data_IF_481147405028
#
_entry.id   IF_481147405028
#
_cell.length_a   1.000
_cell.length_b   1.000
_cell.length_c   1.000
_cell.angle_alpha   90.00
_cell.angle_beta   90.00
_cell.angle_gamma   90.00
#
_symmetry.space_group_name_H-M   'P 1'
#
loop_
_entity.id
_entity.type
_entity.pdbx_description
1 polymer ?
#
# COMPACT_ATOMS: atom_id res chain seq x y z
N UNK A 1 0.36 -0.52 69.84
CA UNK A 1 1.33 -0.63 70.68
C UNK A 1 1.82 -1.57 70.34
N UNK A 2 3.34 -2.21 68.81
CA UNK A 2 3.57 -3.28 69.01
C UNK A 2 5.13 -3.17 67.71
N UNK A 3 6.04 -2.61 68.25
CA UNK A 3 7.08 -2.56 67.11
C UNK A 3 7.91 -3.34 67.33
N UNK A 4 7.82 -4.47 66.21
CA UNK A 4 9.41 -5.95 66.20
C UNK A 4 10.22 -5.09 65.92
N UNK A 5 11.28 -4.77 66.18
CA UNK A 5 12.99 -4.37 66.27
C UNK A 5 13.20 -5.62 66.28
N UNK A 6 13.22 -6.15 64.48
CA UNK A 6 14.71 -7.52 64.31
C UNK A 6 15.45 -6.49 63.28
N UNK A 7 16.68 -5.81 63.85
CA UNK A 7 17.61 -5.69 62.89
C UNK A 7 18.99 -5.72 63.95
N UNK A 8 19.65 -7.69 64.41
CA UNK A 8 20.18 -8.10 64.43
C UNK A 8 21.10 -9.00 63.95
N UNK A 9 22.64 -8.85 63.65
CA UNK A 9 23.26 -9.74 63.41
C UNK A 9 23.53 -10.55 61.88
N UNK A 10 24.09 -10.04 60.71
CA UNK A 10 24.70 -10.95 60.34
C UNK A 10 26.26 -9.79 59.46
N UNK A 11 26.53 -9.20 60.30
CA UNK A 11 28.27 -8.89 59.26
C UNK A 11 28.90 -10.04 59.51
N UNK A 12 28.92 -11.25 58.77
CA UNK A 12 29.92 -12.14 58.31
C UNK A 12 30.85 -11.45 57.14
N UNK A 13 31.74 -11.06 57.33
CA UNK A 13 32.31 -10.12 56.31
C UNK A 13 32.85 -11.08 55.20
N UNK A 14 31.79 -11.69 53.74
CA UNK A 14 32.43 -12.37 53.00
C UNK A 14 33.59 -11.99 52.39
N UNK A 15 34.39 -13.11 52.31
CA UNK A 15 35.75 -13.13 51.85
C UNK A 15 35.48 -12.41 50.12
N UNK A 16 36.63 -11.63 50.08
CA UNK A 16 36.77 -10.61 49.20
C UNK A 16 36.15 -11.27 47.29
N UNK A 17 37.28 -12.09 47.49
CA UNK A 17 37.11 -13.02 46.30
C UNK A 17 35.59 -13.85 46.38
N UNK A 18 34.98 -14.36 46.92
CA UNK A 18 33.43 -14.75 46.99
C UNK A 18 32.61 -13.77 46.54
N UNK A 19 32.94 -12.30 46.74
CA UNK A 19 31.90 -11.16 46.32
C UNK A 19 32.20 -11.15 45.02
N UNK A 20 33.09 -11.31 44.39
CA UNK A 20 33.70 -10.96 43.17
C UNK A 20 32.87 -11.94 41.92
N UNK A 21 32.94 -13.62 42.40
CA UNK A 21 32.50 -14.34 41.41
C UNK A 21 30.78 -14.32 41.49
N UNK A 22 30.61 -14.22 42.69
CA UNK A 22 28.81 -13.43 42.77
C UNK A 22 28.14 -12.53 42.12
N UNK A 23 29.13 -11.59 42.36
CA UNK A 23 28.87 -10.55 41.23
C UNK A 23 28.90 -10.71 39.72
N UNK A 24 30.04 -11.48 39.53
CA UNK A 24 30.40 -11.91 38.00
C UNK A 24 29.41 -12.85 37.39
N UNK A 25 28.61 -13.92 38.00
CA UNK A 25 27.43 -14.74 38.06
C UNK A 25 26.53 -13.64 38.03
N UNK A 26 26.16 -13.36 38.88
CA UNK A 26 25.32 -12.02 38.47
C UNK A 26 25.00 -11.31 37.46
N UNK A 27 25.87 -10.67 37.40
CA UNK A 27 26.24 -9.89 35.67
C UNK A 27 25.96 -10.59 34.40
N UNK A 28 26.44 -12.31 34.81
CA UNK A 28 26.24 -12.49 33.61
C UNK A 28 24.70 -12.85 33.16
N UNK A 29 24.32 -13.54 34.37
CA UNK A 29 22.91 -13.78 34.62
C UNK A 29 21.85 -13.09 34.04
N UNK A 30 22.27 -11.50 34.73
CA UNK A 30 21.20 -10.12 33.83
C UNK A 30 21.43 -10.36 32.37
N UNK A 31 22.99 -10.19 31.75
CA UNK A 31 23.15 -10.61 30.58
C UNK A 31 22.54 -11.41 30.16
N UNK A 32 22.31 -12.55 30.45
CA UNK A 32 22.01 -13.49 29.64
C UNK A 32 20.05 -13.48 29.51
N UNK A 33 19.80 -12.77 30.59
CA UNK A 33 18.11 -12.07 30.55
C UNK A 33 17.96 -11.65 29.53
N UNK A 34 19.13 -10.17 29.83
CA UNK A 34 18.68 -8.75 28.70
C UNK A 34 18.77 -9.57 27.56
N UNK A 35 19.82 -10.47 27.09
CA UNK A 35 20.03 -11.12 25.44
C UNK A 35 18.48 -11.80 25.62
N UNK A 36 18.42 -12.41 26.24
CA UNK A 36 17.06 -13.50 25.74
C UNK A 36 15.57 -12.55 26.00
N UNK A 37 15.19 -11.27 27.00
CA UNK A 37 14.32 -10.81 26.96
C UNK A 37 14.29 -9.33 25.81
N UNK A 38 15.37 -9.03 26.14
CA UNK A 38 15.48 -7.33 25.26
C UNK A 38 15.68 -7.35 24.10
N UNK A 39 16.52 -8.11 23.36
CA UNK A 39 16.58 -8.62 22.14
C UNK A 39 15.85 -8.96 21.49
N UNK A 40 14.47 -8.36 20.91
CA UNK A 40 13.70 -8.80 20.13
C UNK A 40 14.02 -9.81 19.13
N UNK A 41 14.31 -10.98 19.74
CA UNK A 41 14.03 -12.08 18.40
C UNK A 41 12.82 -13.06 17.92
N UNK A 42 12.27 -11.43 17.04
CA UNK A 42 10.66 -11.27 16.48
C UNK A 42 11.51 -12.00 15.36
N UNK A 43 11.46 -13.40 15.62
CA UNK A 43 11.85 -14.67 14.27
C UNK A 43 10.21 -14.91 14.26
N UNK A 44 10.02 -13.93 12.60
CA UNK A 44 8.87 -13.97 12.16
C UNK A 44 8.73 -15.47 11.29
N UNK A 45 7.76 -15.80 12.25
CA UNK A 45 7.47 -17.69 11.71
C UNK A 45 7.29 -17.65 10.58
N UNK A 46 8.08 -17.91 9.31
CA UNK A 46 7.66 -18.18 7.85
C UNK A 46 7.31 -19.74 8.20
N UNK A 47 5.64 -19.28 7.96
CA UNK A 47 4.76 -20.75 7.14
C UNK A 47 4.75 -20.75 6.01
N UNK A 48 5.55 -21.44 5.13
CA UNK A 48 4.41 -21.80 3.45
C UNK A 48 3.23 -22.50 3.78
N UNK A 49 2.62 -22.59 3.14
CA UNK A 49 1.25 -22.70 2.63
C UNK A 49 1.23 -23.76 1.36
N UNK A 50 0.91 -24.61 0.81
CA UNK A 50 0.62 -25.06 -0.64
C UNK A 50 -0.93 -24.59 -0.74
N UNK A 51 -0.72 -24.30 -1.92
CA UNK A 51 -2.00 -23.36 -2.91
C UNK A 51 -1.84 -23.91 -3.97
N UNK A 52 -3.17 -24.58 -4.75
CA UNK A 52 -3.68 -24.47 -5.96
C UNK A 52 -3.93 -23.23 -6.43
N UNK A 53 -3.22 -22.95 -7.67
CA UNK A 53 -3.97 -22.38 -8.31
C UNK A 53 -5.01 -22.33 -9.25
N UNK A 54 -6.22 -21.42 -9.16
CA UNK A 54 -7.38 -22.08 -9.96
C UNK A 54 -8.36 -22.47 -9.11
N UNK A 55 -7.92 -22.76 -7.81
CA UNK A 55 -8.51 -23.30 -6.61
C UNK A 55 -9.22 -21.74 -5.74
N UNK A 56 -10.29 -21.00 -6.26
CA UNK A 56 -10.30 -19.95 -5.57
C UNK A 56 -11.09 -20.17 -4.33
N UNK A 57 -12.22 -20.97 -4.15
CA UNK A 57 -12.91 -21.94 -2.96
C UNK A 57 -11.39 -22.79 -1.53
N UNK A 58 -10.33 -23.09 -1.92
CA UNK A 58 -9.74 -23.55 -1.19
C UNK A 58 -10.00 -24.90 -1.05
N UNK A 59 -11.33 -25.65 -2.13
CA UNK A 59 -11.38 -26.67 -1.89
C UNK A 59 -10.89 -27.85 -2.08
N UNK A 60 -9.68 -28.03 -2.99
CA UNK A 60 -8.53 -28.86 -3.47
C UNK A 60 -9.21 -29.37 -4.48
N UNK A 61 -9.79 -28.63 -5.49
CA UNK A 61 -10.59 -29.56 -6.88
C UNK A 61 -10.72 -27.91 -7.65
N UNK A 62 -10.85 -28.24 -8.87
CA UNK A 62 -10.94 -27.52 -9.89
C UNK A 62 -12.21 -27.52 -10.68
N UNK A 63 -13.58 -26.48 -10.65
CA UNK A 63 -14.96 -27.09 -10.64
C UNK A 63 -15.49 -25.77 -11.09
N UNK A 64 -16.94 -25.92 -11.52
CA UNK A 64 -17.55 -24.86 -11.89
C UNK A 64 -17.83 -23.79 -11.00
N UNK A 65 -17.61 -23.79 -9.45
CA UNK A 65 -17.61 -22.91 -8.68
C UNK A 65 -16.50 -21.84 -8.81
N UNK A 66 -15.20 -22.86 -9.27
CA UNK A 66 -13.96 -22.09 -9.63
C UNK A 66 -14.20 -20.83 -10.35
N UNK A 67 -14.76 -21.91 -11.79
CA UNK A 67 -15.31 -20.93 -12.96
C UNK A 67 -15.74 -19.71 -12.58
N UNK A 68 -16.97 -19.49 -11.92
CA UNK A 68 -17.64 -18.81 -11.64
C UNK A 68 -16.87 -17.67 -10.67
N UNK A 69 -16.21 -18.11 -9.73
CA UNK A 69 -15.09 -17.25 -8.67
C UNK A 69 -14.19 -16.87 -9.73
N UNK A 70 -13.64 -16.70 -10.69
CA UNK A 70 -12.48 -16.08 -11.79
C UNK A 70 -13.36 -14.90 -12.67
N UNK A 71 -14.61 -15.55 -13.07
CA UNK A 71 -15.39 -14.74 -13.84
C UNK A 71 -15.93 -13.52 -13.00
N UNK A 72 -16.40 -13.57 -11.66
CA UNK A 72 -16.44 -12.57 -10.69
C UNK A 72 -14.83 -12.05 -10.44
N UNK A 73 -13.85 -12.07 -10.24
CA UNK A 73 -12.77 -11.76 -10.12
C UNK A 73 -12.34 -10.65 -11.61
N UNK A 74 -12.46 -11.62 -12.67
CA UNK A 74 -12.22 -10.49 -13.98
C UNK A 74 -12.78 -9.53 -14.41
N UNK A 75 -14.28 -9.31 -13.76
CA UNK A 75 -15.28 -8.65 -13.75
C UNK A 75 -14.64 -7.53 -12.62
N UNK A 76 -13.63 -7.53 -11.87
CA UNK A 76 -13.52 -6.61 -10.39
C UNK A 76 -12.30 -6.72 -10.21
N UNK A 77 -10.80 -7.24 -10.95
CA UNK A 77 -9.80 -7.61 -10.36
C UNK A 77 -9.24 -6.91 -8.79
N UNK A 78 -9.48 -5.72 -9.29
CA UNK A 78 -8.77 -4.88 -8.14
C UNK A 78 -9.67 -4.47 -6.65
N UNK A 79 -10.91 -5.37 -6.11
CA UNK A 79 -11.69 -5.29 -5.41
C UNK A 79 -11.42 -6.72 -4.73
N UNK A 80 -10.75 -7.51 -5.45
CA UNK A 80 -10.09 -9.16 -4.60
C UNK A 80 -8.48 -8.81 -4.26
N UNK A 81 -8.11 -9.70 -3.16
CA UNK A 81 -6.93 -9.54 -2.80
C UNK A 81 -5.81 -9.60 -4.01
N UNK A 82 -4.34 -9.24 -3.80
CA UNK A 82 -3.59 -9.45 -4.75
C UNK A 82 -2.80 -11.34 -4.63
N UNK A 83 -3.47 -11.97 -3.21
CA UNK A 83 -3.52 -13.63 -3.40
C UNK A 83 -4.64 -14.20 -4.20
N UNK A 84 -5.47 -13.36 -4.22
CA UNK A 84 -6.81 -14.28 -5.01
C UNK A 84 -6.55 -13.79 -6.55
N UNK A 85 -5.47 -12.79 -7.54
CA UNK A 85 -5.47 -12.81 -8.16
C UNK A 85 -3.81 -13.50 -9.03
N UNK A 86 -3.13 -13.88 -7.46
CA UNK A 86 -2.30 -15.09 -7.92
C UNK A 86 -2.43 -16.08 -8.19
N UNK A 87 -3.44 -16.57 -7.89
CA UNK A 87 -4.26 -17.94 -7.81
C UNK A 87 -5.25 -17.97 -9.28
N UNK A 88 -5.41 -16.55 -9.65
CA UNK A 88 -5.77 -16.60 -11.14
C UNK A 88 -4.50 -16.60 -12.32
N UNK A 89 -3.48 -16.09 -12.11
CA UNK A 89 -2.28 -16.17 -12.59
C UNK A 89 -1.93 -17.76 -12.96
N UNK A 90 -2.65 -18.90 -13.67
CA UNK A 90 -2.36 -20.31 -13.98
C UNK A 90 -1.13 -20.38 -14.55
N UNK A 91 -0.61 -19.64 -15.51
CA UNK A 91 0.58 -19.85 -16.25
C UNK A 91 2.06 -19.34 -15.49
N UNK A 92 1.48 -18.44 -14.38
CA UNK A 92 2.60 -17.44 -13.96
C UNK A 92 3.60 -16.49 -14.60
N UNK A 93 3.10 -16.15 -15.51
CA UNK A 93 4.17 -14.90 -16.47
C UNK A 93 3.78 -13.82 -15.99
N UNK A 94 3.00 -13.23 -14.73
CA UNK A 94 2.41 -11.94 -14.03
C UNK A 94 1.06 -11.40 -15.04
N UNK A 95 0.74 -12.13 -15.43
CA UNK A 95 -0.35 -11.54 -16.48
C UNK A 95 -1.56 -11.99 -16.28
N UNK A 96 -2.68 -11.18 -15.55
CA UNK A 96 -4.11 -11.72 -16.04
C UNK A 96 -4.91 -11.75 -17.55
N UNK A 97 -4.35 -12.88 -18.18
CA UNK A 97 -5.35 -12.52 -19.72
C UNK A 97 -6.08 -14.01 -20.27
N UNK A 98 -6.08 -14.13 -21.10
CA UNK A 98 -7.41 -15.36 -21.90
C UNK A 98 -6.72 -16.55 -21.95
N UNK A 99 -5.39 -16.58 -21.77
CA UNK A 99 -5.13 -17.88 -21.29
C UNK A 99 -4.81 -18.42 -19.98
N UNK A 100 -5.15 -17.71 -18.96
CA UNK A 100 -5.58 -18.09 -18.04
C UNK A 100 -6.96 -18.15 -18.15
N UNK A 101 -7.65 -17.61 -18.00
CA UNK A 101 -9.31 -18.39 -18.52
C UNK A 101 -8.97 -19.48 -19.37
N UNK A 102 -8.68 -19.65 -20.10
CA UNK A 102 -8.28 -21.04 -20.58
C UNK A 102 -7.62 -22.25 -20.00
N UNK A 103 -6.77 -22.10 -19.27
CA UNK A 103 -6.35 -22.96 -18.57
C UNK A 103 -7.25 -23.44 -17.62
N UNK A 104 -8.18 -22.82 -16.99
CA UNK A 104 -8.69 -23.17 -16.05
C UNK A 104 -10.39 -23.86 -16.77
N UNK A 105 -10.29 -23.20 -17.38
CA UNK A 105 -11.83 -24.01 -18.29
C UNK A 105 -11.10 -25.38 -18.86
N UNK A 106 -10.24 -25.91 -19.09
CA UNK A 106 -9.52 -27.41 -19.34
C UNK A 106 -9.18 -27.83 -18.15
N UNK A 107 -9.15 -27.78 -16.99
CA UNK A 107 -8.72 -28.07 -15.36
C UNK A 107 -10.47 -28.68 -14.99
N UNK A 108 -11.20 -27.21 -15.24
CA UNK A 108 -13.12 -27.70 -14.37
C UNK A 108 -12.93 -28.50 -15.40
N UNK A 109 -13.07 -28.96 -16.92
CA UNK A 109 -13.63 -29.87 -17.73
C UNK A 109 -13.18 -31.15 -17.10
N UNK A 110 -11.73 -30.98 -16.80
CA UNK A 110 -11.39 -32.51 -16.73
C UNK A 110 -11.11 -32.99 -15.27
N UNK A 111 -10.87 -31.91 -13.83
CA UNK A 111 -10.88 -32.31 -13.02
C UNK A 111 -9.71 -33.21 -12.41
N UNK A 112 -8.96 -33.48 -13.51
CA UNK A 112 -7.55 -33.72 -12.77
C UNK A 112 -5.72 -32.88 -14.01
N UNK A 113 -5.35 -32.40 -13.72
CA UNK A 113 -4.50 -31.72 -13.95
C UNK A 113 -3.36 -32.34 -14.90
N UNK A 114 -3.31 -33.48 -15.10
CA UNK A 114 -2.99 -34.59 -15.97
C UNK A 114 -3.51 -34.85 -17.15
N UNK A 115 -5.00 -35.17 -17.13
CA UNK A 115 -5.39 -35.19 -18.47
C UNK A 115 -6.04 -33.98 -18.79
N UNK A 116 -6.08 -33.07 -18.50
CA UNK A 116 -5.94 -31.65 -19.10
C UNK A 116 -5.00 -31.24 -19.84
N UNK A 117 -3.55 -31.54 -19.30
CA UNK A 117 -2.08 -31.48 -20.36
C UNK A 117 -1.98 -32.23 -21.11
N UNK A 118 -2.40 -33.35 -20.95
CA UNK A 118 -2.57 -34.41 -22.45
C UNK A 118 -3.51 -33.83 -23.25
N UNK A 119 -4.43 -33.65 -22.85
CA UNK A 119 -5.79 -32.65 -24.02
C UNK A 119 -5.58 -31.82 -24.55
N UNK A 120 -4.85 -30.57 -23.69
CA UNK A 120 -4.01 -29.49 -24.33
C UNK A 120 -2.56 -29.62 -25.36
N UNK A 121 -1.88 -30.38 -25.14
CA UNK A 121 -0.69 -31.30 -26.16
C UNK A 121 -1.19 -31.98 -27.37
N UNK A 122 -2.25 -32.41 -26.99
CA UNK A 122 -2.90 -33.27 -28.21
C UNK A 122 -3.16 -32.32 -29.48
N UNK A 123 -3.89 -31.18 -28.73
CA UNK A 123 -4.64 -29.98 -29.39
C UNK A 123 -3.29 -29.10 -29.77
N UNK A 124 -2.25 -29.51 -28.97
CA UNK A 124 -1.29 -28.22 -29.20
C UNK A 124 -1.18 -26.78 -29.04
N UNK A 125 -2.27 -26.88 -27.51
CA UNK A 125 -2.48 -25.65 -26.80
C UNK A 125 -1.66 -25.72 -26.01
N UNK A 126 -0.78 -24.39 -25.68
CA UNK A 126 0.23 -24.43 -24.16
C UNK A 126 -0.80 -24.33 -23.26
N UNK A 127 0.12 -25.23 -21.90
CA UNK A 127 -0.67 -25.46 -21.05
C UNK A 127 0.53 -25.90 -19.89
N UNK A 128 0.23 -25.48 -18.50
CA UNK A 128 1.81 -25.51 -17.64
C UNK A 128 1.74 -27.19 -16.75
N UNK A 129 2.86 -27.17 -16.71
CA UNK A 129 3.04 -28.55 -16.01
C UNK A 129 2.05 -28.83 -14.91
N UNK A 130 1.27 -29.86 -14.88
CA UNK A 130 0.69 -29.84 -13.58
C UNK A 130 1.26 -29.81 -11.88
N UNK A 131 2.58 -30.16 -12.53
CA UNK A 131 2.84 -29.51 -10.55
C UNK A 131 3.40 -27.66 -10.45
N UNK A 132 3.04 -27.36 -11.68
CA UNK A 132 2.91 -25.60 -11.60
C UNK A 132 2.09 -24.70 -11.18
N UNK A 133 0.87 -25.89 -11.46
CA UNK A 133 -0.26 -25.54 -10.45
C UNK A 133 -0.52 -25.42 -9.23
N UNK A 134 0.85 -25.75 -8.34
CA UNK A 134 0.65 -26.04 -7.06
C UNK A 134 2.01 -25.09 -6.29
N UNK A 135 1.69 -24.10 -5.88
CA UNK A 135 2.53 -22.99 -5.36
C UNK A 135 2.43 -23.09 -3.26
N UNK A 136 4.38 -22.87 -3.44
CA UNK A 136 4.18 -22.47 -2.11
C UNK A 136 4.49 -20.97 -1.59
N UNK A 137 3.11 -20.22 -1.14
CA UNK A 137 3.13 -19.02 -0.63
C UNK A 137 3.34 -19.03 1.00
N UNK A 138 3.85 -18.15 1.19
CA UNK A 138 3.68 -17.95 2.64
C UNK A 138 2.53 -16.85 2.86
N UNK A 139 2.21 -16.93 4.11
CA UNK A 139 0.76 -15.73 4.86
C UNK A 139 1.34 -14.77 4.38
N UNK A 140 2.83 -14.18 4.85
CA UNK A 140 2.99 -12.79 5.23
C UNK A 140 3.84 -12.66 4.59
N UNK A 141 4.30 -13.20 2.68
CA UNK A 141 4.94 -12.48 2.23
C UNK A 141 4.34 -11.22 1.22
N UNK A 142 5.19 -10.57 1.16
CA UNK A 142 4.36 -9.32 -0.09
C UNK A 142 4.27 -10.36 -0.91
N UNK A 143 2.96 -10.13 -1.68
CA UNK A 143 2.69 -11.00 -3.24
C UNK A 143 2.30 -9.84 -4.58
N UNK A 144 3.25 -9.35 -5.35
CA UNK A 144 2.88 -8.58 -6.40
C UNK A 144 1.74 -9.43 -7.09
N UNK A 145 0.98 -8.68 -7.09
CA UNK A 145 -0.34 -8.57 -8.22
C UNK A 145 0.25 -9.00 -9.71
N UNK A 146 -0.32 -9.61 -10.54
CA UNK A 146 -0.53 -9.82 -11.50
C UNK A 146 -1.37 -8.68 -12.77
N UNK A 147 -0.47 -8.11 -13.66
CA UNK A 147 -1.22 -7.34 -14.06
C UNK A 147 -2.37 -7.79 -15.14
N UNK A 148 -3.07 -6.90 -15.13
CA UNK A 148 -4.76 -7.36 -15.59
C UNK A 148 -4.50 -6.51 -17.47
N UNK A 149 -4.92 -7.79 -17.97
CA UNK A 149 -4.20 -7.52 -19.75
C UNK A 149 -5.49 -7.82 -20.17
N UNK A 150 -6.54 -8.45 -19.89
CA UNK A 150 -7.84 -8.55 -20.45
C UNK A 150 -8.82 -7.33 -20.94
N UNK A 151 -9.53 -7.64 -22.07
CA UNK A 151 -10.46 -6.15 -22.46
C UNK A 151 -11.21 -5.92 -21.38
N UNK A 152 -11.29 -4.50 -21.04
CA UNK A 152 -12.42 -3.91 -19.83
C UNK A 152 -13.32 -3.48 -20.56
N UNK A 153 -14.78 -3.76 -20.08
CA UNK A 153 -15.71 -3.61 -20.82
C UNK A 153 -16.68 -2.21 -21.04
N UNK A 154 -15.73 -1.85 -19.47
CA UNK A 154 -16.20 0.21 -19.52
C UNK A 154 -15.26 0.89 -19.50
N UNK A 155 -14.78 0.38 -20.38
CA UNK A 155 -13.68 1.56 -20.83
C UNK A 155 -14.35 2.64 -21.60
N UNK A 156 -15.25 2.36 -22.53
CA UNK A 156 -15.75 3.35 -23.63
C UNK A 156 -16.26 4.32 -22.60
N UNK A 157 -16.76 3.90 -21.33
CA UNK A 157 -17.55 5.15 -20.26
C UNK A 157 -16.18 5.54 -18.80
N UNK A 158 -14.51 5.41 -19.72
CA UNK A 158 -13.62 5.90 -18.94
C UNK A 158 -13.75 7.54 -19.05
N UNK A 159 -13.49 8.12 -18.39
CA UNK A 159 -13.02 9.60 -18.19
C UNK A 159 -11.43 9.30 -18.95
N UNK A 160 -11.10 8.54 -18.93
CA UNK A 160 -9.73 8.36 -18.91
C UNK A 160 -9.08 7.97 -20.96
N UNK A 161 -8.86 8.56 -21.60
CA UNK A 161 -8.80 8.64 -22.78
C UNK A 161 -7.67 7.20 -23.63
N UNK A 162 -6.57 6.91 -22.41
CA UNK A 162 -5.69 5.59 -23.11
C UNK A 162 -6.70 4.63 -23.06
N UNK A 163 -7.10 4.36 -22.14
CA UNK A 163 -8.43 3.38 -22.26
C UNK A 163 -9.46 2.99 -23.31
N UNK A 164 -9.90 4.28 -23.40
CA UNK A 164 -11.32 4.56 -24.83
C UNK A 164 -10.31 4.17 -26.66
N UNK A 165 -9.23 4.72 -26.32
CA UNK A 165 -8.53 4.82 -28.11
C UNK A 165 -7.79 3.23 -27.99
N UNK A 166 -7.48 3.10 -29.28
CA UNK A 166 -6.85 1.97 -29.60
C UNK A 166 -5.31 1.72 -29.60
N UNK A 167 -5.11 0.87 -28.37
CA UNK A 167 -3.43 0.80 -28.01
C UNK A 167 -2.61 1.22 -28.96
N UNK A 168 -1.58 2.16 -28.86
CA UNK A 168 -0.42 2.32 -29.34
C UNK A 168 -0.03 1.38 -30.48
N UNK A 169 0.36 1.51 -31.08
CA UNK A 169 1.24 0.35 -32.26
C UNK A 169 2.20 0.13 -31.48
N UNK A 170 2.11 -1.85 -31.85
CA UNK A 170 3.35 -2.09 -30.68
C UNK A 170 4.73 -2.61 -31.19
N UNK A 171 5.10 -2.05 -29.69
CA UNK A 171 6.79 -1.54 -30.33
C UNK A 171 7.50 -2.52 -29.74
N UNK A 172 8.60 -2.77 -30.55
CA UNK A 172 9.80 -4.07 -30.29
C UNK A 172 10.49 -4.07 -29.05
N UNK A 173 10.04 -2.72 -28.76
CA UNK A 173 10.83 -2.63 -27.26
C UNK A 173 10.43 -3.32 -25.86
N UNK A 174 11.08 -4.32 -25.41
CA UNK A 174 10.32 -5.00 -24.54
C UNK A 174 9.79 -4.06 -22.98
N UNK A 175 10.73 -3.02 -23.13
CA UNK A 175 10.32 -1.69 -21.84
C UNK A 175 9.33 -1.02 -22.44
N UNK A 176 8.87 -0.55 -23.46
CA UNK A 176 7.32 0.64 -23.72
C UNK A 176 6.49 -0.64 -23.74
N UNK A 177 6.85 -1.96 -23.79
CA UNK A 177 5.35 -2.90 -24.27
C UNK A 177 5.12 -2.86 -22.86
N UNK A 178 6.24 -3.26 -21.46
CA UNK A 178 5.78 -3.35 -20.12
C UNK A 178 5.16 -1.97 -19.28
N UNK A 179 5.77 -1.02 -19.95
CA UNK A 179 5.34 0.01 -19.84
C UNK A 179 3.83 0.06 -20.19
N UNK A 180 3.18 0.00 -21.42
CA UNK A 180 2.10 0.34 -21.99
C UNK A 180 0.89 -0.80 -21.23
N UNK A 181 1.73 -1.98 -20.57
CA UNK A 181 0.41 -2.27 -19.83
C UNK A 181 0.48 -2.51 -18.68
N UNK A 182 1.70 -1.67 -17.86
CA UNK A 182 1.36 -1.33 -16.61
C UNK A 182 0.48 0.04 -16.54
N UNK A 183 0.29 1.07 -17.60
CA UNK A 183 -0.38 2.01 -18.13
C UNK A 183 -2.10 1.89 -18.10
N UNK A 184 -2.26 0.35 -18.50
CA UNK A 184 -3.30 -0.07 -19.02
C UNK A 184 -3.71 -0.71 -17.82
N UNK A 185 -2.84 -0.98 -16.83
CA UNK A 185 -3.45 -2.11 -15.80
C UNK A 185 -3.80 -1.04 -14.49
N UNK A 186 -2.93 0.10 -14.56
CA UNK A 186 -3.35 0.96 -13.43
C UNK A 186 -4.74 2.18 -13.84
N UNK A 187 -5.10 2.29 -15.14
CA UNK A 187 -5.77 2.94 -15.88
C UNK A 187 -7.59 2.51 -15.77
N UNK A 188 -7.24 0.92 -15.71
CA UNK A 188 -8.43 0.14 -15.39
C UNK A 188 -9.01 0.13 -13.65
N UNK A 189 -7.67 0.03 -13.29
CA UNK A 189 -7.55 -0.53 -11.60
C UNK A 189 -8.14 1.58 -11.30
N UNK A 190 -7.87 2.70 -12.05
CA UNK A 190 -8.37 4.23 -11.26
C UNK A 190 -9.75 3.91 -12.29
N UNK A 191 -10.28 3.73 -12.95
CA UNK A 191 -12.02 3.64 -13.27
C UNK A 191 -12.54 2.63 -12.55
N UNK A 192 -12.23 1.46 -12.43
CA UNK A 192 -13.07 0.95 -11.00
C UNK A 192 -13.43 1.27 -9.80
N UNK A 193 -12.35 2.02 -9.33
CA UNK A 193 -12.63 3.10 -8.45
C UNK A 193 -12.84 3.94 -8.21
N UNK A 194 -13.02 5.04 -9.67
CA UNK A 194 -13.51 6.20 -9.53
C UNK A 194 -14.73 6.13 -9.54
N UNK A 195 -15.55 5.36 -10.59
CA UNK A 195 -16.94 4.75 -10.82
C UNK A 195 -17.71 4.69 -9.33
N UNK A 196 -16.50 3.46 -8.39
CA UNK A 196 -17.53 3.09 -7.45
C UNK A 196 -17.82 4.32 -6.24
N UNK A 197 -17.21 4.88 -6.53
CA UNK A 197 -17.18 6.22 -5.40
C UNK A 197 -17.68 7.40 -5.99
N UNK A 198 -18.03 7.72 -7.36
CA UNK A 198 -18.59 8.81 -8.10
C UNK A 198 -19.79 9.82 -7.41
N UNK A 199 -20.95 8.07 -6.68
CA UNK A 199 -21.78 8.68 -6.59
C UNK A 199 -21.99 9.51 -4.92
N UNK A 200 -20.69 9.40 -4.50
CA UNK A 200 -20.31 9.72 -3.19
C UNK A 200 -18.98 11.27 -3.00
N UNK A 201 -18.47 11.59 -4.14
CA UNK A 201 -17.55 12.42 -4.13
C UNK A 201 -18.27 13.80 -4.43
N UNK A 202 -17.81 14.94 -3.20
CA UNK A 202 -18.41 16.44 -3.31
C UNK A 202 -18.17 16.72 -4.42
N UNK A 203 -18.11 17.76 -4.10
CA UNK A 203 -18.31 19.19 -6.05
C UNK A 203 -17.06 19.38 -5.75
N UNK A 204 -16.23 19.46 -4.76
CA UNK A 204 -14.55 19.84 -4.02
C UNK A 204 -13.75 18.88 -5.29
N UNK A 205 -13.85 17.46 -4.72
CA UNK A 205 -13.58 16.49 -5.37
C UNK A 205 -13.53 15.68 -6.43
N UNK A 206 -14.90 15.99 -7.04
CA UNK A 206 -15.01 16.10 -8.13
C UNK A 206 -14.12 17.00 -9.68
N UNK A 207 -13.87 18.12 -9.00
CA UNK A 207 -13.50 19.47 -9.62
C UNK A 207 -11.38 19.19 -9.51
N UNK A 208 -11.11 18.39 -8.22
CA UNK A 208 -10.18 17.93 -8.01
C UNK A 208 -9.68 16.47 -9.05
N UNK A 209 -10.05 15.74 -9.33
CA UNK A 209 -10.17 14.72 -9.54
C UNK A 209 -10.40 14.67 -11.48
N UNK A 210 -11.04 15.75 -11.78
CA UNK A 210 -11.41 16.22 -13.57
C UNK A 210 -9.90 16.95 -13.75
N UNK A 211 -9.22 17.63 -12.58
CA UNK A 211 -8.06 18.39 -13.25
C UNK A 211 -6.68 17.07 -13.70
N UNK A 212 -6.90 16.21 -12.49
CA UNK A 212 -5.97 15.29 -13.08
C UNK A 212 -6.26 14.09 -14.04
N UNK A 213 -7.18 14.07 -14.09
CA UNK A 213 -7.79 13.46 -15.41
C UNK A 213 -7.68 14.59 -16.84
N UNK A 214 -7.76 15.61 -16.69
CA UNK A 214 -7.53 16.35 -17.59
C UNK A 214 -5.09 16.15 -17.89
N UNK A 215 -4.80 16.10 -17.13
CA UNK A 215 -3.24 15.76 -16.96
C UNK A 215 -2.84 14.40 -17.56
N UNK A 216 -3.04 13.82 -17.11
CA UNK A 216 -3.22 12.09 -17.70
C UNK A 216 -3.54 12.21 -19.24
N UNK A 217 -5.02 12.74 -19.75
CA UNK A 217 -5.60 12.78 -21.35
C UNK A 217 -4.45 13.38 -21.96
N UNK A 218 -3.73 14.15 -21.16
CA UNK A 218 -2.56 15.40 -21.98
C UNK A 218 -1.02 14.78 -22.00
N UNK A 219 -0.96 13.96 -21.37
CA UNK A 219 0.45 12.89 -20.96
C UNK A 219 0.19 12.32 -22.23
N UNK A 220 -1.00 11.59 -22.39
CA UNK A 220 -1.63 10.39 -22.82
C UNK A 220 -1.07 10.83 -24.68
N UNK A 221 -1.94 12.22 -24.91
CA UNK A 221 -2.19 12.47 -26.05
C UNK A 221 -0.53 12.97 -26.70
N UNK A 222 0.40 13.46 -25.52
CA UNK A 222 1.64 14.15 -25.97
C UNK A 222 2.66 12.45 -26.11
N UNK A 223 2.49 11.18 -25.81
CA UNK A 223 2.72 9.96 -25.77
C UNK A 223 3.47 10.07 -24.73
N UNK A 224 3.79 10.90 -23.34
CA UNK A 224 4.90 10.81 -22.48
C UNK A 224 4.28 9.87 -21.49
N UNK A 225 4.45 8.75 -21.77
CA UNK A 225 3.86 6.96 -20.86
C UNK A 225 4.42 7.51 -19.72
N UNK A 226 5.78 7.47 -19.39
CA UNK A 226 6.28 7.39 -18.03
C UNK A 226 5.77 8.45 -17.14
N UNK A 227 5.68 9.63 -17.52
CA UNK A 227 5.03 10.88 -16.90
C UNK A 227 3.37 10.03 -16.60
N UNK A 228 2.88 9.79 -17.55
CA UNK A 228 1.71 9.26 -17.39
C UNK A 228 1.37 8.28 -16.66
N UNK A 229 2.19 7.37 -16.49
CA UNK A 229 2.20 6.45 -15.43
C UNK A 229 2.33 6.55 -14.32
N UNK A 230 2.94 7.61 -14.05
CA UNK A 230 3.07 7.96 -12.46
C UNK A 230 2.13 8.85 -12.00
N UNK A 231 1.49 9.76 -12.77
CA UNK A 231 0.22 11.09 -12.66
C UNK A 231 -1.43 10.05 -12.57
N UNK A 232 -1.13 8.66 -13.14
CA UNK A 232 -2.14 7.77 -13.00
C UNK A 232 -2.17 7.04 -11.87
N UNK A 233 -0.80 6.58 -11.20
CA UNK A 233 -0.42 6.01 -9.90
C UNK A 233 -1.03 7.15 -8.79
N UNK A 234 -0.67 8.02 -9.03
CA UNK A 234 -1.12 9.64 -8.06
C UNK A 234 -3.25 9.39 -8.18
N UNK A 235 -3.51 9.14 -8.88
CA UNK A 235 -4.56 9.75 -9.44
C UNK A 235 -5.31 7.97 -8.82
N UNK A 236 -4.81 7.24 -9.15
CA UNK A 236 -5.13 5.95 -8.17
C UNK A 236 -5.06 5.81 -7.10
N UNK A 237 -3.97 6.33 -6.31
CA UNK A 237 -3.88 6.52 -4.98
C UNK A 237 -5.11 7.10 -4.76
N UNK A 238 -4.97 8.34 -4.90
CA UNK A 238 -6.25 9.25 -5.07
C UNK A 238 -7.93 8.39 -4.81
N UNK A 239 -8.21 8.02 -6.20
CA UNK A 239 -9.28 7.24 -5.75
C UNK A 239 -9.86 6.59 -5.20
N UNK A 240 -8.88 5.81 -4.31
CA UNK A 240 -8.29 4.88 -3.77
C UNK A 240 -8.05 5.28 -1.92
N UNK A 241 -7.86 6.14 -2.05
CA UNK A 241 -8.05 7.02 -0.46
C UNK A 241 -8.68 8.15 -0.38
N UNK A 242 -9.25 8.97 -1.19
CA UNK A 242 -10.69 9.42 -1.57
C UNK A 242 -11.47 9.43 -0.17
N UNK A 243 -11.40 9.69 1.07
CA UNK A 243 -12.32 10.05 1.49
C UNK A 243 -12.93 8.30 2.36
N UNK A 244 -13.71 8.36 3.51
CA UNK A 244 -14.52 7.94 4.70
C UNK A 244 -15.26 8.65 3.95
N UNK A 245 -16.81 8.05 4.43
CA UNK A 245 -17.86 8.61 4.76
C UNK A 245 -17.94 9.74 5.47
N UNK A 246 -18.22 10.81 5.54
CA UNK A 246 -18.67 11.98 6.12
C UNK A 246 -17.28 12.80 6.66
N UNK A 247 -16.43 12.81 5.53
CA UNK A 247 -15.13 13.42 6.22
C UNK A 247 -15.06 14.83 5.47
N UNK A 248 -14.09 15.56 6.64
CA UNK A 248 -13.92 17.19 6.48
C UNK A 248 -13.62 17.74 5.41
N UNK A 249 -14.21 18.58 4.61
CA UNK A 249 -13.76 18.93 3.18
C UNK A 249 -12.29 19.45 3.44
N UNK A 250 -11.60 20.18 4.73
CA UNK A 250 -10.20 20.50 5.33
C UNK A 250 -9.54 19.39 4.68
N UNK A 251 -10.13 18.01 4.61
CA UNK A 251 -9.13 17.21 4.46
C UNK A 251 -9.00 16.86 2.84
N UNK A 252 -10.19 16.97 1.98
CA UNK A 252 -10.04 17.09 0.39
C UNK A 252 -9.12 18.36 0.21
N UNK A 253 -9.29 19.24 0.84
CA UNK A 253 -8.46 20.32 0.54
C UNK A 253 -6.53 20.40 0.70
N UNK A 254 -6.45 19.23 2.03
CA UNK A 254 -5.09 18.78 2.13
C UNK A 254 -4.15 18.15 0.88
N UNK A 255 -4.93 17.81 -0.04
CA UNK A 255 -4.91 17.10 -1.33
C UNK A 255 -4.35 17.89 -2.22
N UNK A 256 -5.20 19.30 -2.79
CA UNK A 256 -4.77 20.51 -3.18
C UNK A 256 -3.00 21.09 -2.86
N UNK A 257 -3.34 20.99 -1.11
CA UNK A 257 -2.18 21.39 -0.55
C UNK A 257 -0.77 20.95 -1.34
N UNK A 258 -0.93 19.11 -1.03
CA UNK A 258 -0.33 18.38 -1.20
C UNK A 258 0.36 18.47 -3.20
N UNK A 259 -0.60 18.47 -3.92
CA UNK A 259 -0.04 19.10 -5.47
C UNK A 259 0.77 20.13 -5.35
N UNK A 260 0.26 21.06 -4.82
CA UNK A 260 1.18 22.65 -5.00
C UNK A 260 2.26 22.50 -4.30
N UNK A 261 2.56 21.47 -2.80
CA UNK A 261 3.47 21.24 -2.67
C UNK A 261 5.01 20.88 -3.67
N UNK A 262 4.20 19.66 -4.09
CA UNK A 262 5.07 18.98 -4.99
C UNK A 262 5.24 19.92 -6.18
N UNK A 263 4.69 20.11 -6.97
CA UNK A 263 4.96 21.69 -8.09
C UNK A 263 5.76 22.40 -7.55
N UNK A 264 5.77 23.15 -6.32
CA UNK A 264 7.08 23.90 -5.56
C UNK A 264 8.00 23.27 -5.75
N UNK A 265 8.30 21.75 -5.18
CA UNK A 265 9.58 20.62 -5.66
C UNK A 265 10.10 20.90 -7.01
N UNK A 266 9.32 20.81 -7.64
CA UNK A 266 9.54 20.86 -9.16
C UNK A 266 9.63 22.18 -10.11
N UNK A 267 9.43 23.58 -9.04
CA UNK A 267 9.74 24.60 -9.75
C UNK A 267 11.00 25.11 -9.96
N UNK A 268 11.59 26.19 -10.99
CA UNK A 268 12.56 26.89 -11.02
C UNK A 268 12.87 27.14 -10.02
N UNK A 269 12.00 27.87 -9.00
CA UNK A 269 12.28 28.79 -7.63
C UNK A 269 12.96 27.64 -6.26
N UNK A 270 12.39 26.62 -6.80
CA UNK A 270 13.01 25.37 -5.40
C UNK A 270 14.45 24.53 -6.34
N UNK A 271 14.67 24.46 -7.68
CA UNK A 271 15.81 24.49 -8.41
C UNK A 271 17.28 25.46 -8.02
N UNK A 272 16.37 27.10 -7.82
CA UNK A 272 17.55 28.19 -7.42
C UNK A 272 17.55 28.13 -6.16
N UNK A 273 16.86 27.54 -5.29
CA UNK A 273 17.25 27.00 -3.87
C UNK A 273 18.36 26.54 -3.55
N UNK A 274 17.83 24.79 -4.63
CA UNK A 274 19.22 23.94 -4.16
C UNK A 274 20.50 24.64 -4.49
N UNK A 275 20.39 25.19 -5.38
CA UNK A 275 21.32 26.12 -6.20
C UNK A 275 22.04 27.78 -5.34
N UNK A 276 21.60 27.54 -3.64
CA UNK A 276 21.94 28.47 -3.15
C UNK A 276 21.34 30.21 -3.87
N UNK A 277 20.79 30.26 -4.96
CA UNK A 277 20.63 31.21 -5.65
C UNK A 277 19.15 31.96 -4.69
N UNK A 278 18.65 30.86 -4.12
CA UNK A 278 17.12 31.59 -3.59
C UNK A 278 17.46 31.07 -1.97
N UNK A 279 16.58 32.34 -0.72
CA UNK A 279 17.12 31.80 0.21
C UNK A 279 16.12 30.57 1.09
N UNK A 280 16.38 30.16 2.04
CA UNK A 280 15.08 29.45 2.75
C UNK A 280 13.98 30.09 3.32
N UNK A 281 13.91 31.25 4.16
CA UNK A 281 12.71 32.23 3.84
C UNK A 281 11.76 32.41 2.62
N UNK A 282 12.36 32.20 1.56
CA UNK A 282 11.40 32.93 0.51
C UNK A 282 10.75 31.61 -0.11
N UNK A 283 11.58 30.39 0.01
CA UNK A 283 10.95 28.84 -0.23
C UNK A 283 9.70 29.62 0.89
N UNK A 284 9.96 29.29 2.35
CA UNK A 284 8.84 29.39 3.14
C UNK A 284 7.78 30.18 2.93
N UNK A 285 8.00 31.23 2.56
CA UNK A 285 7.14 32.47 1.74
C UNK A 285 5.71 31.47 0.27
N UNK A 286 6.66 30.98 0.14
CA UNK A 286 6.30 29.91 -1.17
C UNK A 286 4.79 29.02 -0.58
N UNK A 287 5.49 28.44 0.72
CA UNK A 287 4.83 26.85 1.26
C UNK A 287 3.47 28.15 2.07
N UNK A 288 3.52 29.04 2.84
CA UNK A 288 2.56 29.99 3.69
C UNK A 288 1.60 30.50 2.47
N UNK A 289 1.59 30.49 1.02
CA UNK A 289 0.94 31.47 0.37
C UNK A 289 0.02 29.92 -0.03
N UNK A 290 0.69 28.49 -0.37
CA UNK A 290 -0.18 27.02 -0.36
C UNK A 290 -1.21 27.42 0.70
N UNK A 291 -0.61 27.49 1.91
CA UNK A 291 -1.43 27.06 2.98
C UNK A 291 -2.46 28.01 3.06
N UNK A 292 -2.23 29.35 2.59
CA UNK A 292 -3.54 30.69 2.84
C UNK A 292 -4.39 30.48 1.67
N UNK A 293 -4.30 29.72 0.25
CA UNK A 293 -5.19 29.55 -0.60
C UNK A 293 -5.64 28.04 -0.42
N UNK A 294 -5.21 26.92 -0.28
CA UNK A 294 -5.48 25.46 -0.22
C UNK A 294 -6.59 25.12 0.94
N UNK A 295 -5.89 26.02 2.43
CA UNK A 295 -6.26 25.79 3.85
C UNK A 295 -7.28 26.47 4.37
N UNK A 296 -6.46 27.70 3.68
CA UNK A 296 -7.47 29.22 4.85
C UNK A 296 -6.58 29.41 5.60
N UNK A 297 -5.33 29.06 6.20
CA UNK A 297 -4.45 29.26 7.09
C UNK A 297 -3.38 30.09 7.20
N UNK A 298 -3.82 31.41 7.85
CA UNK A 298 -2.34 31.84 7.97
C UNK A 298 -1.45 31.96 9.03
N UNK A 299 -0.80 31.22 8.17
CA UNK A 299 0.76 31.29 9.22
C UNK A 299 2.01 31.53 9.01
N UNK A 300 2.92 32.08 9.58
CA UNK A 300 4.09 32.52 9.82
C UNK A 300 4.89 31.17 10.10
N UNK A 301 5.92 30.53 9.23
CA UNK A 301 6.57 29.62 9.31
C UNK A 301 7.55 29.65 9.92
N UNK A 302 8.52 30.88 9.70
CA UNK A 302 9.48 31.37 10.37
C UNK A 302 9.62 31.90 11.88
N UNK A 303 8.07 32.10 12.19
CA UNK A 303 7.36 32.45 13.39
C UNK A 303 7.22 31.17 14.84
N UNK A 304 7.25 30.09 13.91
CA UNK A 304 6.89 28.83 14.36
C UNK A 304 8.04 28.73 15.27
N UNK A 305 7.50 28.20 16.82
CA UNK A 305 8.30 27.76 17.46
C UNK A 305 9.42 26.90 17.05
N UNK A 306 10.58 26.17 17.60
CA UNK A 306 11.46 25.36 17.38
C UNK A 306 10.07 24.16 17.65
N UNK A 307 10.39 22.80 16.37
CA UNK A 307 9.84 21.86 16.63
C UNK A 307 9.61 21.00 17.98
N UNK A 308 8.56 20.51 18.40
CA UNK A 308 8.51 19.86 19.70
C UNK A 308 9.92 18.97 20.30
N UNK A 309 10.30 19.45 20.86
CA UNK A 309 11.93 18.50 21.24
C UNK A 309 10.74 17.30 21.99
N UNK A 310 11.28 16.21 21.57
CA UNK A 310 11.07 14.71 21.88
C UNK A 310 11.63 14.18 22.50
N UNK A 311 12.51 14.43 23.26
CA UNK A 311 13.43 14.25 24.39
C UNK A 311 13.17 14.41 26.05
N UNK A 312 11.60 16.06 25.47
CA UNK A 312 11.49 16.09 27.08
C UNK A 312 9.88 14.79 26.84
N UNK A 313 10.08 14.52 28.39
CA UNK A 313 9.24 13.50 28.55
C UNK A 313 7.74 14.46 28.87
N UNK A 314 7.25 15.73 28.99
CA UNK A 314 6.39 15.94 28.68
C UNK A 314 5.79 16.25 27.53
N UNK A 315 6.32 16.13 26.53
CA UNK A 315 6.10 16.27 25.02
C UNK A 315 6.01 14.25 24.92
N UNK A 316 6.13 13.79 25.06
CA UNK A 316 5.53 12.40 25.00
C UNK A 316 4.07 12.31 26.10
N UNK A 317 4.54 12.46 26.78
CA UNK A 317 2.70 12.90 27.98
C UNK A 317 1.81 13.29 26.78
N UNK A 318 1.90 14.02 25.98
CA UNK A 318 0.45 14.63 24.96
C UNK A 318 0.62 13.23 24.07
N UNK A 319 1.78 12.78 23.70
CA UNK A 319 1.46 11.33 22.68
C UNK A 319 1.11 10.49 23.48
N UNK A 320 1.29 10.20 24.34
CA UNK A 320 0.85 8.83 24.80
C UNK A 320 -1.16 8.96 25.56
N UNK A 321 -1.36 10.31 25.95
CA UNK A 321 -2.65 10.86 25.71
C UNK A 321 -3.31 10.68 24.60
N UNK A 322 -2.45 10.78 23.74
CA UNK A 322 -3.22 11.16 21.90
C UNK A 322 -3.68 9.98 22.14
N UNK A 323 -2.47 8.79 22.22
CA UNK A 323 -2.49 7.58 21.58
C UNK A 323 -3.70 6.37 22.57
N UNK A 324 -3.22 6.66 24.15
CA UNK A 324 -4.82 6.60 25.02
C UNK A 324 -6.02 6.92 24.21
N UNK A 325 -6.42 8.06 23.72
CA UNK A 325 -7.65 8.03 22.96
C UNK A 325 -7.89 7.61 22.00
N UNK A 326 -7.00 7.46 20.90
CA UNK A 326 -6.61 6.40 20.13
C UNK A 326 -7.44 4.92 19.83
N UNK A 327 -6.84 4.55 21.26
CA UNK A 327 -7.12 3.07 21.96
C UNK A 327 -8.60 2.99 22.33
N UNK A 328 -9.01 4.42 23.34
CA UNK A 328 -10.47 4.01 23.78
C UNK A 328 -11.59 5.23 23.12
N UNK A 329 -11.76 5.54 22.40
CA UNK A 329 -12.91 6.40 22.01
C UNK A 329 -13.78 6.07 21.13
N UNK A 330 -14.72 5.47 21.97
CA UNK A 330 -16.12 5.70 21.43
C UNK A 330 -16.23 6.94 21.44
N UNK A 331 -18.17 7.24 20.42
CA UNK A 331 -18.27 8.34 19.85
C UNK A 331 -18.07 9.70 20.56
N UNK A 332 -18.69 9.84 22.08
CA UNK A 332 -18.98 10.61 22.88
C UNK A 332 -18.15 12.19 22.94
N UNK A 333 -16.76 11.78 22.98
CA UNK A 333 -16.04 12.70 23.99
C UNK A 333 -15.68 13.63 23.22
N UNK A 334 -15.57 14.05 21.64
CA UNK A 334 -15.10 14.30 20.71
C UNK A 334 -14.65 15.94 20.70
N UNK A 335 -15.77 16.51 21.39
CA UNK A 335 -16.59 17.73 21.83
C UNK A 335 -15.16 18.55 23.16
N UNK A 336 -14.49 17.89 23.32
CA UNK A 336 -13.37 18.60 24.37
C UNK A 336 -12.18 18.87 23.61
N UNK A 337 -12.24 18.20 21.91
CA UNK A 337 -10.86 18.65 21.62
C UNK A 337 -10.47 19.57 20.42
N UNK A 338 -11.65 20.92 20.41
CA UNK A 338 -11.81 22.00 19.83
C UNK A 338 -11.44 23.18 21.06
N UNK A 339 -10.43 23.50 21.23
CA UNK A 339 -9.62 24.28 21.56
C UNK A 339 -8.43 24.90 20.66
#
# INVERSE_FOLDING_TARGET
>A
MFKLNILSRCNRVMPKWLSRTVLFLAVTLLLVFAYRWVLPLYRVGVRSQLIMLGDFNSDKRWDQQDRELMKALLANPFQRSAKDCLKADLNSDGRLDAEDAAILEQLVASGDPYEAENKAFDAGIPFPRPRELYRYVSPQDYVNRPLFALPYAAAKQSPLDCLNQPKPPATDSPYARQLAEEIYNEAVRFDLAYHARLPQLTQLEQTYCRGKIEDCNQFYAAGMSYDLLLELIGLVEDAESLTTRGQDEFVSKTLFLRDHLRDLLDSPQYADFKAGRVTAPEILKAIERYLKQDLGLEVTIEKLGPPRDLTQLKNYLGRTQWQYYKSRTRVEPRARLVI
#
